data_IF_229960203496
#
_entry.id   IF_229960203496
#
_cell.length_a   1.000
_cell.length_b   1.000
_cell.length_c   1.000
_cell.angle_alpha   90.00
_cell.angle_beta   90.00
_cell.angle_gamma   90.00
#
_symmetry.space_group_name_H-M   'P 1'
#
loop_
_entity.id
_entity.type
_entity.pdbx_description
1 polymer ?
#
# COMPACT_ATOMS: atom_id res chain seq x y z
N UNK A 1 53.54 7.70 16.90
CA UNK A 1 52.17 7.72 17.84
C UNK A 1 51.77 8.40 16.35
N UNK A 2 50.40 7.25 16.04
CA UNK A 2 49.21 7.65 14.84
C UNK A 2 48.39 8.20 16.11
N UNK A 3 48.30 9.56 15.50
CA UNK A 3 46.83 10.20 15.49
C UNK A 3 45.75 9.57 15.75
N UNK A 4 44.94 9.01 16.19
CA UNK A 4 43.56 8.61 16.38
C UNK A 4 42.35 9.42 15.56
N UNK A 5 42.38 9.11 14.70
CA UNK A 5 41.14 10.12 13.64
C UNK A 5 39.98 9.62 14.41
N UNK A 6 39.45 10.92 15.08
CA UNK A 6 37.67 10.45 15.65
C UNK A 6 36.97 9.83 14.35
N UNK A 7 36.90 8.64 14.21
CA UNK A 7 36.05 8.29 12.71
C UNK A 7 34.80 8.38 13.30
N UNK A 8 34.08 9.84 12.61
CA UNK A 8 32.41 10.78 12.76
C UNK A 8 31.60 10.01 12.00
N UNK A 9 31.70 8.82 12.55
CA UNK A 9 30.94 7.75 11.14
C UNK A 9 29.42 6.77 12.04
N UNK A 10 28.44 7.12 11.19
CA UNK A 10 27.33 6.02 11.83
C UNK A 10 28.01 4.82 12.30
N UNK A 11 27.49 4.43 13.22
CA UNK A 11 27.86 3.06 13.87
C UNK A 11 26.84 1.60 13.02
N UNK A 12 26.75 0.29 13.45
CA UNK A 12 25.69 -0.32 12.92
C UNK A 12 24.76 -0.18 14.25
N UNK A 13 24.94 0.13 15.44
CA UNK A 13 24.07 0.30 16.39
C UNK A 13 23.03 1.81 16.07
N UNK A 14 23.48 3.07 15.32
CA UNK A 14 23.15 3.95 14.68
C UNK A 14 22.12 3.53 13.87
N UNK A 15 22.50 2.62 12.72
CA UNK A 15 21.29 2.45 11.77
C UNK A 15 20.29 1.41 12.25
N UNK A 16 20.25 0.50 13.10
CA UNK A 16 19.91 -0.18 14.08
C UNK A 16 18.77 0.32 14.80
N UNK A 17 18.94 1.43 15.56
CA UNK A 17 18.47 1.67 16.31
C UNK A 17 17.56 3.51 15.29
N UNK A 18 18.31 4.01 14.47
CA UNK A 18 17.71 5.35 14.10
C UNK A 18 16.84 5.12 12.77
N UNK A 19 17.51 4.32 11.76
CA UNK A 19 17.37 4.42 9.84
C UNK A 19 15.93 4.02 10.07
N UNK A 20 15.15 5.39 9.62
CA UNK A 20 13.76 5.51 8.83
C UNK A 20 13.58 4.31 7.68
N UNK A 21 14.21 3.63 6.71
CA UNK A 21 14.53 2.83 5.65
C UNK A 21 13.95 1.34 6.28
N UNK A 22 15.08 0.76 7.44
CA UNK A 22 14.82 -0.15 8.00
C UNK A 22 13.06 -0.43 8.75
N UNK A 23 12.73 0.50 10.05
CA UNK A 23 11.63 0.82 10.41
C UNK A 23 10.39 0.49 9.32
N UNK A 24 10.24 1.42 8.14
CA UNK A 24 9.53 1.56 7.63
C UNK A 24 9.47 0.41 7.14
N UNK A 25 10.05 -0.29 6.57
CA UNK A 25 10.42 -2.01 5.69
C UNK A 25 9.56 -2.66 6.98
N UNK A 26 10.23 -2.95 8.25
CA UNK A 26 9.84 -4.08 8.86
C UNK A 26 8.48 -4.14 9.28
N UNK A 27 8.04 -2.41 9.93
CA UNK A 27 6.53 -2.37 10.23
C UNK A 27 5.37 -2.41 8.74
N UNK A 28 5.94 -2.03 7.59
CA UNK A 28 5.58 -2.34 6.37
C UNK A 28 5.16 -3.78 5.94
N UNK A 29 6.40 -4.40 6.29
CA UNK A 29 5.93 -6.19 5.94
C UNK A 29 5.30 -6.70 6.99
N UNK A 30 5.06 -5.94 8.43
CA UNK A 30 4.07 -6.92 9.67
C UNK A 30 2.78 -6.56 9.26
N UNK A 31 2.59 -5.09 9.07
CA UNK A 31 1.25 -4.57 8.71
C UNK A 31 0.48 -5.65 7.79
N UNK A 32 1.35 -5.62 6.42
CA UNK A 32 0.94 -6.16 5.11
C UNK A 32 0.72 -7.87 5.45
N UNK A 33 1.37 -8.16 6.18
CA UNK A 33 1.10 -9.71 6.71
C UNK A 33 -0.66 -9.76 7.35
N UNK A 34 -0.25 -9.07 8.71
CA UNK A 34 -1.29 -8.79 9.30
C UNK A 34 -2.97 -8.42 8.06
N UNK A 35 -3.16 -7.99 7.83
CA UNK A 35 -3.88 -7.46 6.75
C UNK A 35 -4.53 -8.33 5.85
N UNK A 36 -3.01 -9.24 4.99
CA UNK A 36 -2.85 -10.36 4.28
C UNK A 36 -3.62 -11.82 4.79
N UNK A 37 -3.36 -11.81 6.00
CA UNK A 37 -4.07 -13.55 7.04
C UNK A 37 -5.54 -12.79 7.25
N UNK A 38 -5.92 -11.95 7.35
CA UNK A 38 -7.30 -11.62 7.63
C UNK A 38 -8.31 -11.48 5.96
N UNK A 39 -7.24 -11.45 4.88
CA UNK A 39 -8.13 -11.45 3.72
C UNK A 39 -7.83 -12.60 3.34
N UNK A 40 -6.99 -13.52 3.52
CA UNK A 40 -7.02 -14.67 3.25
C UNK A 40 -8.23 -15.64 2.93
N UNK A 41 -9.37 -15.52 2.92
CA UNK A 41 -10.30 -16.03 2.81
C UNK A 41 -11.33 -15.92 1.35
N UNK A 42 -10.80 -14.68 1.42
CA UNK A 42 -11.10 -13.70 0.05
C UNK A 42 -10.39 -14.07 -1.52
N UNK A 43 -9.24 -14.54 -1.04
CA UNK A 43 -8.30 -14.94 -1.83
C UNK A 43 -7.45 -13.87 -2.71
N UNK A 44 -7.52 -12.94 -1.64
CA UNK A 44 -6.92 -11.48 -2.41
C UNK A 44 -5.85 -11.45 -1.17
N UNK A 45 -5.14 -10.64 -1.51
CA UNK A 45 -3.62 -10.04 -1.09
C UNK A 45 -4.34 -8.13 -0.51
N UNK A 46 -4.00 -7.75 0.83
CA UNK A 46 -4.14 -6.24 0.93
C UNK A 46 -3.57 -5.46 -0.45
N UNK A 47 -2.57 -5.39 -1.21
CA UNK A 47 -2.62 -5.12 -1.97
C UNK A 47 -3.55 -4.99 -3.68
N UNK A 48 -3.81 -5.70 -3.68
CA UNK A 48 -4.90 -6.07 -4.59
C UNK A 48 -5.97 -5.43 -4.01
N UNK A 49 -6.30 -5.75 -2.91
CA UNK A 49 -7.64 -5.10 -2.05
C UNK A 49 -7.17 -3.46 -2.58
N UNK A 50 -6.46 -2.78 -2.07
CA UNK A 50 -6.30 -1.52 -2.17
C UNK A 50 -6.43 -1.08 -3.99
N UNK A 51 -5.72 -1.71 -4.97
CA UNK A 51 -6.28 -1.57 -6.31
C UNK A 51 -7.48 -1.53 -6.79
N UNK A 52 -8.32 -2.71 -5.93
CA UNK A 52 -10.41 -2.30 -6.48
C UNK A 52 -10.26 -1.53 -5.67
N UNK A 53 -10.45 -1.46 -4.53
CA UNK A 53 -10.24 -0.26 -3.90
C UNK A 53 -10.06 0.92 -4.68
N UNK A 54 -9.12 1.50 -4.86
CA UNK A 54 -8.93 2.51 -5.96
C UNK A 54 -9.69 3.12 -6.95
N UNK A 55 -9.53 1.69 -7.50
CA UNK A 55 -10.69 1.84 -8.64
C UNK A 55 -12.03 1.92 -8.47
N UNK A 56 -12.91 1.52 -7.38
CA UNK A 56 -14.20 2.16 -7.18
C UNK A 56 -14.62 2.96 -6.74
N UNK A 57 -13.20 3.59 -6.06
CA UNK A 57 -13.53 5.25 -5.15
C UNK A 57 -13.34 6.11 -6.21
N UNK A 58 -12.87 6.12 -7.65
CA UNK A 58 -12.31 7.19 -8.10
C UNK A 58 -11.65 6.22 -9.38
N UNK A 59 -12.30 6.01 -10.60
CA UNK A 59 -11.11 5.12 -11.29
C UNK A 59 -9.89 6.43 -11.59
N UNK A 60 -8.79 5.98 -11.85
CA UNK A 60 -7.69 6.59 -12.07
C UNK A 60 -7.44 7.01 -13.82
N UNK A 61 -6.66 8.25 -14.04
CA UNK A 61 -6.62 8.36 -15.53
C UNK A 61 -5.67 7.56 -16.17
N UNK A 62 -4.52 7.01 -15.52
CA UNK A 62 -3.47 5.76 -15.99
C UNK A 62 -3.24 4.95 -15.29
N UNK A 63 -2.09 3.88 -15.05
CA UNK A 63 -1.54 3.02 -14.46
C UNK A 63 -0.48 3.70 -13.68
N UNK A 64 0.21 5.45 -14.39
CA UNK A 64 0.90 6.06 -13.42
C UNK A 64 0.07 6.43 -12.43
N UNK A 65 -0.93 7.19 -12.14
CA UNK A 65 -1.37 7.55 -11.14
C UNK A 65 -2.36 7.02 -10.23
N UNK A 66 -2.41 5.84 -10.44
CA UNK A 66 -2.96 4.43 -9.74
C UNK A 66 -1.45 3.95 -9.12
N UNK A 67 -0.13 3.94 -9.29
CA UNK A 67 1.15 3.60 -9.25
C UNK A 67 1.54 4.68 -8.16
N UNK A 68 1.29 5.60 -8.62
CA UNK A 68 1.67 7.15 -7.41
C UNK A 68 0.52 6.82 -6.08
N UNK A 69 -0.68 7.10 -6.10
CA UNK A 69 -1.58 6.87 -5.49
C UNK A 69 -1.41 6.09 -4.43
N UNK A 70 -0.75 4.87 -4.99
CA UNK A 70 -0.81 3.17 -4.22
C UNK A 70 0.92 2.87 -3.79
N UNK A 71 1.79 3.91 -4.29
CA UNK A 71 3.07 4.21 -3.38
C UNK A 71 3.54 2.80 -4.42
N UNK A 72 3.10 2.11 -5.52
CA UNK A 72 3.68 1.26 -5.97
C UNK A 72 4.95 1.38 -7.38
N UNK A 73 5.57 0.43 -7.66
CA UNK A 73 6.33 0.53 -9.09
C UNK A 73 5.66 0.08 -10.00
N UNK A 74 4.56 0.82 -11.42
CA UNK A 74 4.66 0.80 -12.43
C UNK A 74 4.36 -0.71 -13.10
N UNK A 75 5.63 -1.28 -13.41
CA UNK A 75 5.51 -2.35 -13.86
C UNK A 75 5.09 -3.67 -12.40
N UNK A 76 4.93 -3.51 -11.01
CA UNK A 76 4.56 -3.97 -10.23
C UNK A 76 2.91 -4.16 -9.85
N UNK A 77 2.35 -2.52 -10.39
CA UNK A 77 0.94 -2.62 -10.33
C UNK A 77 0.05 -3.28 -11.38
N UNK A 78 0.76 -3.05 -12.86
CA UNK A 78 0.49 -3.23 -14.08
C UNK A 78 0.51 -4.79 -13.99
N UNK A 79 1.06 -6.05 -13.31
CA UNK A 79 1.16 -7.19 -12.58
C UNK A 79 -0.11 -7.81 -12.56
N UNK A 80 -0.11 -6.76 -11.15
CA UNK A 80 -1.31 -6.48 -10.13
C UNK A 80 -2.90 -6.94 -11.00
N UNK A 81 -2.29 -5.90 -11.43
CA UNK A 81 -3.93 -5.26 -12.71
C UNK A 81 -4.27 -6.87 -13.39
N UNK A 82 -3.25 -7.08 -14.20
CA UNK A 82 -3.47 -8.30 -15.46
C UNK A 82 -3.78 -9.60 -14.46
N UNK A 83 -3.03 -9.84 -12.87
CA UNK A 83 -3.66 -10.67 -12.32
C UNK A 83 -5.22 -10.63 -11.96
N UNK A 84 -5.79 -9.60 -11.68
CA UNK A 84 -7.03 -9.38 -10.95
C UNK A 84 -8.17 -9.49 -12.45
N UNK A 85 -7.68 -8.92 -13.48
CA UNK A 85 -8.56 -9.41 -15.36
C UNK A 85 -8.57 -10.40 -14.76
N UNK A 86 -7.46 -11.71 -14.74
CA UNK A 86 -7.24 -13.17 -15.08
C UNK A 86 -7.94 -13.67 -13.92
N UNK A 87 -8.17 -13.13 -12.91
CA UNK A 87 -9.47 -13.67 -11.66
C UNK A 87 -10.43 -13.45 -12.07
N UNK A 88 -11.22 -12.61 -13.10
CA UNK A 88 -12.03 -12.46 -13.27
C UNK A 88 -12.73 -10.68 -12.42
N UNK A 89 -11.99 -10.22 -12.03
CA UNK A 89 -12.43 -9.46 -10.64
C UNK A 89 -12.58 -7.95 -11.27
N UNK A 90 -11.64 -7.98 -12.62
CA UNK A 90 -11.57 -6.59 -13.17
C UNK A 90 -12.21 -7.23 -14.83
N UNK A 91 -12.51 -5.66 -15.24
CA UNK A 91 -12.57 -5.70 -16.68
C UNK A 91 -12.02 -4.64 -17.11
N UNK A 92 -11.89 -4.61 -18.48
CA UNK A 92 -11.09 -3.16 -19.26
C UNK A 92 -12.64 -2.90 -19.76
N UNK A 93 -13.21 -2.02 -20.02
CA UNK A 93 -13.75 -1.15 -21.00
C UNK A 93 -14.04 -0.15 -21.67
N UNK A 94 -14.16 -0.06 -22.73
CA UNK A 94 -13.81 0.68 -23.62
C UNK A 94 -14.23 2.28 -23.43
N UNK A 95 -13.00 2.97 -22.96
CA UNK A 95 -12.99 4.67 -22.19
C UNK A 95 -13.33 5.46 -23.46
N UNK A 96 -14.92 5.45 -23.08
CA UNK A 96 -15.54 6.81 -24.28
C UNK A 96 -14.76 7.85 -23.67
N UNK A 97 -14.10 8.06 -22.85
CA UNK A 97 -13.23 9.57 -22.43
C UNK A 97 -11.57 8.78 -22.62
N UNK A 98 -11.37 9.51 -23.84
CA UNK A 98 -8.98 9.17 -23.77
C UNK A 98 -8.38 9.19 -22.75
N UNK A 99 -8.81 9.94 -21.16
CA UNK A 99 -8.56 9.84 -20.56
C UNK A 99 -8.83 8.92 -18.95
N UNK A 100 -9.36 8.20 -18.92
CA UNK A 100 -9.50 6.75 -18.00
C UNK A 100 -8.89 6.07 -18.38
N UNK A 101 -8.23 5.31 -16.72
CA UNK A 101 -8.20 4.07 -16.97
C UNK A 101 -8.51 2.64 -17.65
N UNK A 102 -9.55 2.85 -17.76
CA UNK A 102 -10.58 2.24 -18.45
C UNK A 102 -10.89 0.88 -17.96
N UNK A 103 -10.68 0.95 -16.30
CA UNK A 103 -10.15 -0.57 -15.25
C UNK A 103 -11.81 -0.04 -14.34
N UNK A 104 -12.84 -1.57 -14.91
CA UNK A 104 -14.04 -1.44 -13.35
C UNK A 104 -14.08 -2.61 -12.89
N UNK A 105 -14.69 -2.98 -11.73
CA UNK A 105 -14.84 -4.37 -11.07
C UNK A 105 -15.87 -4.73 -12.21
N UNK A 106 -15.88 -6.28 -12.19
CA UNK A 106 -16.82 -6.93 -12.54
C UNK A 106 -17.75 -7.44 -11.40
N UNK A 107 -18.89 -7.89 -11.82
CA UNK A 107 -20.19 -8.65 -10.63
C UNK A 107 -19.44 -9.39 -9.82
N UNK A 108 -18.34 -10.40 -10.25
CA UNK A 108 -17.52 -10.85 -9.20
C UNK A 108 -16.88 -9.84 -8.62
N UNK A 109 -15.89 -9.10 -9.28
CA UNK A 109 -14.90 -8.10 -8.30
C UNK A 109 -15.94 -7.76 -7.42
N UNK A 110 -16.93 -6.81 -7.45
CA UNK A 110 -17.89 -6.39 -6.90
C UNK A 110 -17.90 -7.05 -5.64
N UNK A 111 -18.63 -8.57 -5.89
CA UNK A 111 -19.03 -9.53 -4.92
C UNK A 111 -17.55 -9.70 -4.01
N UNK A 112 -16.56 -9.71 -4.42
CA UNK A 112 -15.45 -10.47 -3.68
C UNK A 112 -14.92 -8.70 -2.92
N UNK A 113 -14.99 -7.81 -3.35
CA UNK A 113 -14.49 -6.47 -2.69
C UNK A 113 -15.67 -6.52 -1.70
N UNK A 114 -16.73 -6.51 -1.56
CA UNK A 114 -17.95 -6.31 -0.52
C UNK A 114 -17.40 -7.54 0.87
N UNK A 115 -17.01 -8.96 0.27
CA UNK A 115 -16.55 -9.85 1.27
C UNK A 115 -15.12 -9.10 1.60
N UNK A 116 -14.32 -8.60 1.44
CA UNK A 116 -12.55 -8.26 1.78
C UNK A 116 -13.30 -6.89 2.43
N UNK A 117 -14.07 -5.93 2.35
CA UNK A 117 -14.08 -5.21 3.07
C UNK A 117 -14.62 -5.34 4.41
N UNK A 118 -15.33 -6.35 4.67
CA UNK A 118 -15.51 -6.49 5.92
C UNK A 118 -14.41 -6.97 6.81
N UNK A 119 -13.67 -8.09 5.95
CA UNK A 119 -12.74 -8.58 6.62
C UNK A 119 -11.73 -7.06 6.95
N UNK A 120 -11.10 -6.14 5.81
CA UNK A 120 -10.61 -5.59 6.33
C UNK A 120 -11.43 -4.42 7.62
N UNK A 121 -12.49 -4.48 7.60
CA UNK A 121 -12.76 -3.73 8.64
C UNK A 121 -12.36 -4.30 9.87
N UNK A 122 -12.35 -5.78 10.30
CA UNK A 122 -12.50 -6.54 11.15
C UNK A 122 -10.86 -6.45 11.11
N UNK A 123 -9.41 -6.74 10.34
CA UNK A 123 -8.32 -6.68 10.79
C UNK A 123 -7.78 -5.44 11.27
N UNK A 124 -8.80 -3.91 10.37
CA UNK A 124 -8.19 -2.60 10.64
C UNK A 124 -8.27 -2.34 12.19
N UNK A 125 -9.81 -2.53 12.61
CA UNK A 125 -10.08 -2.42 14.54
C UNK A 125 -9.16 -3.58 14.92
N UNK A 126 -8.83 -4.79 14.87
CA UNK A 126 -8.08 -5.85 15.26
C UNK A 126 -6.42 -4.36 15.59
N UNK A 127 -5.92 -4.19 13.98
CA UNK A 127 -4.65 -2.86 14.37
C UNK A 127 -4.60 -2.34 15.26
N UNK A 128 -5.58 -1.11 14.79
CA UNK A 128 -6.01 -0.19 15.82
C UNK A 128 -5.67 -0.45 17.32
N UNK A 129 -6.54 -1.33 17.99
CA UNK A 129 -7.00 -1.81 19.19
C UNK A 129 -5.26 -1.87 19.47
N UNK A 130 -4.69 -2.71 18.62
CA UNK A 130 -3.12 -3.03 19.19
C UNK A 130 -2.63 -1.96 19.32
N UNK A 131 -2.44 -0.94 18.42
CA UNK A 131 -1.32 -0.12 17.76
C UNK A 131 -1.72 1.42 18.91
N UNK A 132 -3.26 1.03 19.63
CA UNK A 132 -3.80 2.44 19.71
C UNK A 132 -4.45 3.31 18.77
N UNK A 133 -6.16 3.53 18.92
CA UNK A 133 -6.36 4.43 17.89
C UNK A 133 -5.92 5.81 16.92
N UNK A 134 -5.73 6.83 18.40
CA UNK A 134 -4.92 7.76 18.35
C UNK A 134 -3.72 7.71 18.23
N UNK A 135 -2.87 6.94 18.65
CA UNK A 135 -1.27 7.08 18.21
C UNK A 135 -1.18 6.26 16.45
N UNK A 136 -2.48 5.93 16.15
CA UNK A 136 -2.16 5.40 14.64
C UNK A 136 -2.73 6.72 14.01
N UNK A 137 -3.41 7.20 14.23
CA UNK A 137 -3.96 8.85 13.94
C UNK A 137 -3.41 9.59 13.50
N UNK A 138 -2.10 10.00 15.07
CA UNK A 138 -1.24 10.41 15.16
C UNK A 138 0.11 10.03 13.58
N UNK A 139 0.55 9.08 13.68
CA UNK A 139 1.32 7.85 13.06
C UNK A 139 1.03 8.47 11.45
N UNK A 140 -0.41 8.03 10.89
CA UNK A 140 -1.00 8.13 9.61
C UNK A 140 -0.79 9.46 9.10
N UNK A 141 -1.00 10.55 10.14
CA UNK A 141 -0.97 12.28 9.92
C UNK A 141 0.54 12.46 9.95
N UNK A 142 1.56 12.11 10.68
CA UNK A 142 3.21 12.10 10.23
C UNK A 142 3.80 11.25 8.95
N UNK A 143 3.29 10.24 8.89
CA UNK A 143 3.51 9.39 7.64
C UNK A 143 3.11 9.95 6.28
N UNK A 144 2.12 10.52 6.12
CA UNK A 144 1.18 11.07 5.23
C UNK A 144 2.29 12.22 4.74
N UNK A 145 2.93 13.35 5.76
CA UNK A 145 3.51 14.36 5.57
C UNK A 145 5.10 14.14 5.22
N UNK A 146 5.66 13.13 5.85
CA UNK A 146 6.61 12.20 5.71
C UNK A 146 6.90 11.88 3.80
N UNK A 147 6.23 11.33 3.93
CA UNK A 147 5.82 10.67 2.21
C UNK A 147 5.80 12.43 1.10
N UNK A 148 4.98 12.66 1.66
CA UNK A 148 5.42 14.43 0.80
C UNK A 148 6.03 14.80 0.53
N UNK A 149 7.31 15.24 1.26
CA UNK A 149 7.95 15.66 1.82
C UNK A 149 9.48 14.87 0.91
N UNK A 150 9.25 13.78 1.28
CA UNK A 150 9.84 12.70 0.30
C UNK A 150 10.11 12.66 -1.52
N UNK A 151 8.62 12.74 -1.44
CA UNK A 151 7.99 12.72 -2.87
C UNK A 151 8.59 14.24 -3.55
N UNK A 152 8.53 14.52 -2.63
CA UNK A 152 9.01 16.08 -3.53
C UNK A 152 10.61 16.19 -3.92
N UNK A 153 11.25 14.98 -3.72
CA UNK A 153 12.68 14.83 -3.41
C UNK A 153 13.47 13.87 -4.67
N UNK A 154 12.19 13.06 -5.08
CA UNK A 154 12.36 12.27 -5.99
C UNK A 154 12.18 12.58 -7.41
#
# INVERSE_FOLDING_TARGET
MPEQTSDDHATPLDVGMTCAALYSRVFSRLVTRHYNNSLADTGLRVTQFSVLNAIKLSPPNSINELAELLGMERTSLQRTVEKLIAKGLLQSQPSGHKRSLGLSLTQQGEEIYRQALIQWEGAHDEFTHLVGAENWEEARRKLQRFSAKLQSTL
#
